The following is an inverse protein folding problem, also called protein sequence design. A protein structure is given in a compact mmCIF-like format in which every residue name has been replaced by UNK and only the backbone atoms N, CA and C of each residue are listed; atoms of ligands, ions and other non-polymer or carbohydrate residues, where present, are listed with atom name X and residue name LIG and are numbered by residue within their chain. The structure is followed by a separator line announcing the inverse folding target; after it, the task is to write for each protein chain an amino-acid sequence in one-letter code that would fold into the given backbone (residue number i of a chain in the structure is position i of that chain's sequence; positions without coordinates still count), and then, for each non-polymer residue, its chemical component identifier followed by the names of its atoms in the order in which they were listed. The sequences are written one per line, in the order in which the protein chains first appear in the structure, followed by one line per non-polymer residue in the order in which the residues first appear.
data_IF_961046103765
#
_entry.id   IF_961046103765
#
_cell.length_a   1.000
_cell.length_b   1.000
_cell.length_c   1.000
_cell.angle_alpha   90.00
_cell.angle_beta   90.00
_cell.angle_gamma   90.00
#
_symmetry.space_group_name_H-M   'P 1'
#
loop_
_entity.id
_entity.type
_entity.pdbx_description
1 polymer ?
#
# COMPACT_ATOMS: atom_id res chain seq x y z
N UNK A 1 -8.38 11.25 5.12
CA UNK A 1 -9.79 11.62 4.41
C UNK A 1 -9.04 12.37 3.47
N UNK A 2 -8.99 12.50 2.18
CA UNK A 2 -8.61 13.26 1.60
C UNK A 2 -9.35 14.57 0.96
N UNK A 3 -8.81 15.64 1.76
CA UNK A 3 -9.35 17.40 1.58
C UNK A 3 -8.78 18.15 0.07
N UNK A 4 -9.75 18.26 -0.21
CA UNK A 4 -9.87 18.77 -1.45
C UNK A 4 -9.02 20.30 -0.91
N UNK A 5 -7.65 20.57 -0.66
CA UNK A 5 -6.88 21.83 -0.11
C UNK A 5 -5.87 22.28 -1.62
N UNK A 6 -6.83 22.51 -2.40
CA UNK A 6 -6.10 23.39 -3.54
C UNK A 6 -6.76 24.83 -3.75
N UNK A 7 -7.49 25.84 -3.35
CA UNK A 7 -7.63 26.59 -4.21
C UNK A 7 -6.23 27.90 -4.45
N UNK A 8 -6.06 28.27 -5.11
CA UNK A 8 -5.19 28.71 -5.92
C UNK A 8 -5.28 30.08 -4.79
N UNK A 9 -4.22 30.59 -3.77
CA UNK A 9 -3.52 31.64 -3.33
C UNK A 9 -4.26 33.09 -4.01
N UNK A 10 -4.03 33.07 -5.23
CA UNK A 10 -5.06 33.91 -6.22
C UNK A 10 -6.26 34.21 -5.82
N UNK A 11 -7.31 33.01 -5.84
CA UNK A 11 -8.68 33.27 -5.70
C UNK A 11 -8.84 33.74 -4.02
N UNK A 12 -8.08 33.42 -3.05
CA UNK A 12 -8.49 33.65 -2.13
C UNK A 12 -8.22 35.35 -1.75
N UNK A 13 -7.18 36.00 -2.49
CA UNK A 13 -7.06 37.33 -2.61
C UNK A 13 -8.30 38.22 -2.86
N UNK A 14 -9.08 37.59 -4.14
CA UNK A 14 -9.74 38.05 -5.04
C UNK A 14 -11.59 37.97 -3.71
N UNK A 15 -11.51 37.08 -3.20
CA UNK A 15 -13.14 36.35 -2.25
C UNK A 15 -13.41 37.35 -1.22
N UNK A 16 -12.57 38.93 -0.53
CA UNK A 16 -12.43 39.33 0.04
C UNK A 16 -13.98 39.75 1.18
N UNK A 17 -15.24 40.03 -0.08
CA UNK A 17 -16.22 40.78 -0.08
C UNK A 17 -17.63 39.73 -0.62
N UNK A 18 -17.26 38.33 -1.26
CA UNK A 18 -17.92 38.05 -2.24
C UNK A 18 -18.76 36.66 -1.66
N UNK A 19 -18.51 35.54 -3.06
CA UNK A 19 -19.11 34.09 -2.75
C UNK A 19 -18.63 33.29 -3.87
N UNK A 20 -18.31 32.09 -3.13
CA UNK A 20 -17.35 31.20 -3.86
C UNK A 20 -18.55 29.96 -3.77
N UNK A 21 -18.16 29.12 -5.05
CA UNK A 21 -19.14 28.27 -5.63
C UNK A 21 -17.92 27.33 -6.25
N UNK A 22 -18.07 25.82 -5.71
CA UNK A 22 -17.33 24.94 -6.40
C UNK A 22 -18.34 23.95 -7.88
N UNK A 23 -17.93 23.56 -8.52
CA UNK A 23 -18.71 22.57 -9.69
C UNK A 23 -17.46 21.93 -9.82
N UNK A 24 -18.35 20.33 -10.89
CA UNK A 24 -17.46 19.66 -11.37
C UNK A 24 -18.11 18.95 -12.22
N UNK A 25 -17.53 19.14 -13.77
CA UNK A 25 -18.47 18.85 -14.96
C UNK A 25 -19.43 19.83 -15.46
N UNK A 26 -19.48 21.09 -14.46
CA UNK A 26 -20.44 22.25 -14.97
C UNK A 26 -21.59 22.04 -14.03
N UNK A 27 -21.37 21.13 -12.87
CA UNK A 27 -22.61 20.79 -11.97
C UNK A 27 -22.05 21.45 -10.66
N UNK A 28 -22.78 22.10 -9.79
CA UNK A 28 -22.62 23.21 -8.75
C UNK A 28 -22.50 22.30 -7.38
N UNK A 29 -21.43 22.38 -6.66
CA UNK A 29 -21.35 21.22 -5.63
C UNK A 29 -21.78 22.04 -4.46
N UNK A 30 -22.60 21.46 -3.05
CA UNK A 30 -22.49 20.17 -3.20
C UNK A 30 -23.99 19.39 -3.63
N UNK A 31 -23.95 18.16 -4.63
CA UNK A 31 -25.46 17.96 -5.06
C UNK A 31 -25.58 16.51 -4.89
N UNK A 32 -25.27 15.86 -3.32
CA UNK A 32 -25.65 14.43 -2.96
C UNK A 32 -24.86 14.71 -1.12
N UNK A 33 -25.35 13.89 -0.59
CA UNK A 33 -25.09 13.84 1.23
C UNK A 33 -23.72 13.35 0.88
N UNK A 34 -22.83 13.11 0.27
CA UNK A 34 -20.92 12.79 0.42
C UNK A 34 -20.58 14.10 0.60
N UNK A 35 -20.58 15.23 -0.24
CA UNK A 35 -20.47 16.40 -0.35
C UNK A 35 -20.43 17.48 0.72
N UNK A 36 -19.50 18.41 1.45
CA UNK A 36 -19.99 19.20 1.97
C UNK A 36 -18.97 20.92 1.77
N UNK A 37 -19.36 21.88 1.76
CA UNK A 37 -19.12 22.84 1.25
C UNK A 37 -18.77 23.71 2.36
N UNK A 38 -17.89 24.26 2.47
CA UNK A 38 -17.46 25.34 3.90
C UNK A 38 -17.19 26.68 3.42
N UNK A 39 -17.78 27.92 4.29
CA UNK A 39 -17.51 29.09 3.98
C UNK A 39 -16.39 29.62 3.42
N UNK A 40 -14.98 28.92 4.27
CA UNK A 40 -13.53 29.28 3.70
C UNK A 40 -13.30 28.56 2.29
N UNK A 41 -14.31 28.23 0.93
CA UNK A 41 -14.29 27.63 0.23
C UNK A 41 -13.48 26.46 -0.18
N UNK A 42 -13.61 25.59 0.88
CA UNK A 42 -13.24 24.08 1.16
C UNK A 42 -14.13 23.75 0.67
N UNK A 43 -14.22 22.39 -0.05
CA UNK A 43 -14.84 20.78 -0.63
C UNK A 43 -14.44 19.99 0.19
N UNK A 44 -15.54 18.87 1.06
CA UNK A 44 -15.09 17.74 1.52
C UNK A 44 -15.81 16.60 1.29
N UNK A 45 -15.56 15.95 0.61
CA UNK A 45 -15.44 14.62 -0.24
C UNK A 45 -15.68 13.46 0.64
N UNK A 46 -16.98 12.47 1.30
CA UNK A 46 -17.21 12.14 2.39
C UNK A 46 -17.29 10.30 1.21
N UNK A 47 -17.06 9.13 1.80
CA UNK A 47 -16.95 8.45 0.75
C UNK A 47 -16.90 8.42 -0.83
N UNK A 48 -14.87 8.29 -1.13
CA UNK A 48 -14.82 8.54 -2.28
C UNK A 48 -14.82 7.90 -3.11
N UNK A 49 -15.70 8.02 -4.95
CA UNK A 49 -15.39 6.98 -5.58
C UNK A 49 -14.87 7.71 -6.40
N UNK A 50 -13.53 6.54 -7.13
CA UNK A 50 -12.95 6.80 -8.35
C UNK A 50 -13.53 7.48 -9.69
N UNK A 51 -15.25 7.03 -10.16
CA UNK A 51 -15.47 6.88 -11.04
C UNK A 51 -16.33 8.16 -11.25
N UNK A 52 -16.96 9.12 -10.35
CA UNK A 52 -17.84 9.92 -9.54
C UNK A 52 -16.93 10.80 -9.30
N UNK A 53 -16.25 10.83 -8.40
CA UNK A 53 -15.22 12.10 -8.03
C UNK A 53 -14.04 12.55 -8.15
N UNK A 54 -13.41 11.40 -9.07
CA UNK A 54 -12.27 12.07 -9.83
C UNK A 54 -12.63 13.24 -11.44
N UNK A 55 -11.62 14.13 -11.25
CA UNK A 55 -12.18 14.82 -12.82
C UNK A 55 -11.74 16.40 -12.62
N UNK A 56 -11.90 17.18 -13.23
CA UNK A 56 -11.85 18.58 -13.05
C UNK A 56 -12.65 19.05 -11.96
N UNK A 57 -12.25 19.86 -11.01
CA UNK A 57 -13.02 20.22 -9.85
C UNK A 57 -12.91 22.41 -10.53
N UNK A 58 -13.57 22.88 -10.55
CA UNK A 58 -13.75 24.44 -11.41
C UNK A 58 -13.85 25.13 -9.39
N UNK A 59 -13.12 26.16 -8.99
CA UNK A 59 -13.37 26.93 -7.94
C UNK A 59 -13.54 29.01 -8.74
N UNK A 60 -15.00 28.98 -8.65
CA UNK A 60 -15.34 30.03 -9.48
C UNK A 60 -15.34 31.23 -7.89
N UNK A 61 -14.93 32.05 -8.04
CA UNK A 61 -14.81 33.02 -6.82
C UNK A 61 -15.67 34.53 -7.59
N UNK A 62 -16.73 34.98 -7.10
CA UNK A 62 -17.15 36.45 -7.30
C UNK A 62 -16.90 37.52 -6.44
N UNK A 63 -16.42 38.53 -6.68
CA UNK A 63 -16.44 39.88 -5.56
C UNK A 63 -17.75 40.72 -5.62
N UNK A 64 -17.56 41.43 -4.73
CA UNK A 64 -19.38 42.63 -4.38
C UNK A 64 -19.33 43.25 -5.69
N UNK A 65 -18.32 43.61 -6.25
CA UNK A 65 -18.74 44.17 -8.02
C UNK A 65 -19.11 43.54 -9.43
N UNK A 66 -19.60 42.15 -8.73
CA UNK A 66 -20.08 41.43 -10.14
C UNK A 66 -18.70 40.31 -10.96
N UNK A 67 -17.34 40.84 -10.54
CA UNK A 67 -16.16 40.16 -11.32
C UNK A 67 -16.05 38.55 -10.84
N UNK A 68 -15.64 38.44 -11.73
CA UNK A 68 -15.53 36.84 -11.49
C UNK A 68 -14.04 36.32 -11.72
N UNK A 69 -13.32 35.14 -10.79
CA UNK A 69 -12.18 34.54 -11.22
C UNK A 69 -12.70 33.22 -11.26
N UNK A 70 -11.65 32.67 -11.97
CA UNK A 70 -11.86 30.92 -11.76
C UNK A 70 -10.55 30.29 -11.82
N UNK A 71 -10.76 29.28 -11.56
CA UNK A 71 -9.28 28.20 -11.44
C UNK A 71 -9.77 26.57 -11.22
N UNK A 72 -9.45 25.87 -12.01
CA UNK A 72 -9.50 24.55 -12.45
C UNK A 72 -8.24 23.78 -11.83
N UNK A 73 -8.78 22.73 -10.88
CA UNK A 73 -7.96 21.43 -10.31
C UNK A 73 -8.64 20.62 -11.09
N UNK A 74 -8.07 19.30 -11.13
CA UNK A 74 -7.70 18.26 -11.31
C UNK A 74 -7.51 17.13 -10.33
N UNK A 75 -8.41 16.55 -9.75
CA UNK A 75 -8.45 15.84 -8.92
C UNK A 75 -8.52 14.33 -9.17
N UNK A 76 -7.23 13.34 -8.80
CA UNK A 76 -7.26 11.92 -9.03
C UNK A 76 -7.49 11.66 -7.77
N UNK A 77 -8.29 10.36 -7.95
CA UNK A 77 -8.52 9.65 -7.17
C UNK A 77 -7.50 7.92 -7.06
N UNK A 78 -6.73 7.69 -6.05
CA UNK A 78 -5.41 6.56 -6.12
C UNK A 78 -6.58 5.30 -5.25
N UNK A 79 -5.76 4.39 -5.39
CA UNK A 79 -6.45 3.06 -5.03
C UNK A 79 -5.71 2.74 -4.10
N UNK A 80 -5.15 2.60 -2.84
CA UNK A 80 -4.66 1.34 -1.88
C UNK A 80 -4.16 0.23 -3.04
N UNK A 81 -3.30 -0.25 -2.61
CA UNK A 81 -3.11 -1.81 -3.00
C UNK A 81 -3.92 -2.42 -2.11
N UNK A 82 -4.12 -3.91 -2.72
CA UNK A 82 -5.01 -5.30 -1.91
C UNK A 82 -3.96 -6.57 -2.57
N UNK A 83 -3.28 -7.03 -1.59
CA UNK A 83 -2.12 -8.13 -1.24
C UNK A 83 -3.40 -9.41 -1.21
N UNK A 84 -3.13 -10.40 -1.86
CA UNK A 84 -3.79 -11.15 -1.91
C UNK A 84 -3.26 -12.37 -0.80
N UNK A 85 -4.33 -13.17 0.41
CA UNK A 85 -4.14 -13.84 1.47
C UNK A 85 -3.16 -15.08 0.67
N UNK A 86 -1.71 -14.79 1.56
CA UNK A 86 -0.37 -16.02 1.45
C UNK A 86 -0.48 -17.03 3.05
N UNK A 87 0.10 -18.37 2.63
CA UNK A 87 0.14 -18.98 3.43
C UNK A 87 1.47 -19.74 3.57
N UNK A 88 2.26 -19.96 4.54
CA UNK A 88 3.44 -21.69 4.22
C UNK A 88 2.76 -22.81 4.51
N UNK A 89 3.13 -23.73 3.64
CA UNK A 89 3.02 -25.15 3.96
C UNK A 89 2.74 -25.28 5.61
N UNK A 90 1.88 -26.33 6.02
CA UNK A 90 1.69 -26.78 7.47
C UNK A 90 3.08 -27.32 8.00
N UNK A 91 3.06 -28.52 6.94
CA UNK A 91 4.36 -29.57 7.66
C UNK A 91 5.78 -29.05 7.05
N UNK A 92 6.64 -28.08 7.27
CA UNK A 92 7.87 -27.41 6.63
C UNK A 92 8.65 -28.49 7.89
N UNK A 93 9.75 -28.75 6.92
CA UNK A 93 11.41 -29.83 7.54
C UNK A 93 12.59 -28.88 7.26
N UNK A 94 13.11 -28.83 8.49
CA UNK A 94 14.56 -28.55 7.72
C UNK A 94 15.14 -29.55 7.13
N UNK A 95 16.07 -28.85 6.38
CA UNK A 95 16.52 -28.58 4.94
C UNK A 95 15.96 -28.27 3.79
N UNK A 96 14.67 -28.96 3.96
CA UNK A 96 13.51 -28.27 2.29
C UNK A 96 14.22 -27.46 2.33
N UNK A 97 13.63 -27.12 0.30
CA UNK A 97 13.20 -25.58 -0.32
C UNK A 97 11.88 -25.00 0.44
N UNK A 98 11.70 -23.53 0.18
CA UNK A 98 9.80 -23.42 0.35
C UNK A 98 10.19 -22.18 -0.66
N UNK A 99 8.95 -21.76 -0.78
CA UNK A 99 8.79 -20.09 -1.06
C UNK A 99 7.72 -19.61 -0.92
N UNK A 100 7.40 -18.39 -0.67
CA UNK A 100 6.31 -17.80 -0.44
C UNK A 100 6.04 -16.58 -1.38
N UNK A 101 4.77 -16.31 -2.22
CA UNK A 101 4.28 -15.47 -3.28
C UNK A 101 3.74 -13.99 -2.04
N UNK A 102 3.84 -12.64 -2.19
CA UNK A 102 3.09 -12.28 -2.28
C UNK A 102 2.76 -10.97 -3.47
N UNK A 103 1.42 -11.21 -3.88
CA UNK A 103 0.56 -10.65 -4.82
C UNK A 103 -0.01 -9.96 -4.67
N UNK A 104 -0.03 -8.39 -5.03
CA UNK A 104 -1.23 -7.15 -5.59
C UNK A 104 -1.62 -7.55 -6.49
N UNK A 105 -3.06 -7.62 -5.75
CA UNK A 105 -4.60 -7.98 -7.14
C UNK A 105 -5.17 -7.00 -7.86
N UNK A 106 -5.09 -5.68 -7.28
CA UNK A 106 -5.50 -4.31 -7.31
C UNK A 106 -4.50 -3.05 -6.84
N UNK A 107 -5.15 -1.77 -6.92
CA UNK A 107 -4.43 -0.68 -6.41
C UNK A 107 -3.23 0.39 -7.52
N UNK A 108 -3.10 1.34 -7.63
CA UNK A 108 -2.45 2.15 -8.56
C UNK A 108 -1.14 1.43 -8.46
N UNK A 109 -0.40 1.96 -9.62
CA UNK A 109 1.11 2.33 -9.60
C UNK A 109 1.44 2.93 -9.69
N UNK A 110 2.76 3.04 -9.08
CA UNK A 110 3.75 2.23 -8.97
C UNK A 110 3.80 1.38 -7.24
N UNK A 111 3.73 0.31 -7.31
CA UNK A 111 4.01 -0.37 -6.35
C UNK A 111 5.30 -0.57 -5.07
N UNK A 112 5.84 -0.47 -4.15
CA UNK A 112 6.81 -0.63 -3.18
C UNK A 112 6.99 -2.08 -2.34
N UNK A 113 7.05 -3.33 -2.73
CA UNK A 113 6.83 -4.16 -2.28
C UNK A 113 8.09 -4.65 -1.17
N UNK A 114 7.94 -4.63 -0.10
CA UNK A 114 8.97 -5.04 0.83
C UNK A 114 8.52 -6.29 2.32
N UNK A 115 9.76 -7.13 2.68
CA UNK A 115 9.44 -8.23 3.18
C UNK A 115 10.06 -7.80 4.93
N UNK A 116 9.46 -8.57 5.86
CA UNK A 116 9.07 -8.47 7.45
C UNK A 116 8.99 -9.56 8.11
N UNK A 117 10.24 -9.93 8.73
CA UNK A 117 10.39 -11.17 9.82
C UNK A 117 10.12 -10.77 11.26
N UNK A 118 9.78 -11.19 11.78
CA UNK A 118 8.95 -10.46 13.16
C UNK A 118 9.10 -9.44 13.27
N UNK A 119 8.32 -8.47 12.74
CA UNK A 119 8.48 -7.20 12.57
C UNK A 119 9.59 -6.04 11.90
N UNK A 120 10.88 -6.98 11.82
CA UNK A 120 12.11 -6.15 11.37
C UNK A 120 12.10 -6.62 9.97
N UNK A 121 13.22 -5.67 9.48
CA UNK A 121 13.21 -6.02 7.69
C UNK A 121 13.83 -7.39 7.57
N UNK A 122 13.55 -8.16 6.74
CA UNK A 122 14.57 -9.41 6.82
C UNK A 122 15.72 -9.38 5.93
N UNK A 123 16.83 -9.52 6.81
CA UNK A 123 18.30 -9.66 6.34
C UNK A 123 18.65 -9.68 5.02
N UNK A 124 19.71 -9.00 4.54
CA UNK A 124 20.14 -10.04 2.89
C UNK A 124 20.64 -10.88 2.97
N UNK A 125 21.05 -11.41 4.40
CA UNK A 125 22.56 -12.52 4.79
C UNK A 125 21.29 -14.11 5.25
N UNK A 126 20.08 -14.30 4.81
CA UNK A 126 19.59 -15.47 5.56
C UNK A 126 19.07 -16.26 4.60
N UNK A 127 19.94 -16.10 3.22
CA UNK A 127 19.58 -17.16 2.25
C UNK A 127 18.16 -17.02 1.79
N UNK A 128 17.43 -15.98 2.08
CA UNK A 128 16.27 -15.20 1.35
C UNK A 128 16.65 -14.59 0.52
N UNK A 129 15.91 -14.79 -1.18
CA UNK A 129 15.79 -14.01 -2.44
C UNK A 129 14.57 -13.17 -2.30
N UNK A 130 14.38 -11.75 -2.75
CA UNK A 130 13.47 -11.23 -2.77
C UNK A 130 13.53 -10.98 -4.70
N UNK A 131 12.39 -11.55 -5.27
CA UNK A 131 12.58 -11.65 -6.59
C UNK A 131 10.98 -10.59 -6.89
N UNK A 132 11.71 -9.57 -7.66
CA UNK A 132 10.71 -8.79 -8.48
C UNK A 132 10.24 -9.58 -9.67
N UNK A 133 9.06 -10.16 -9.24
CA UNK A 133 8.75 -11.39 -10.93
C UNK A 133 8.02 -10.10 -11.56
N UNK A 134 7.45 -8.97 -11.10
CA UNK A 134 6.78 -8.31 -11.90
C UNK A 134 6.21 -7.01 -11.06
N UNK A 135 5.89 -5.76 -11.46
CA UNK A 135 5.29 -4.47 -10.39
C UNK A 135 4.60 -4.94 -9.58
N UNK A 136 3.55 -5.79 -9.98
CA UNK A 136 2.58 -6.60 -8.90
C UNK A 136 3.26 -7.35 -7.93
N UNK A 137 4.25 -7.99 -8.05
CA UNK A 137 4.50 -9.40 -6.97
C UNK A 137 5.83 -9.32 -6.31
N UNK A 138 6.00 -10.01 -4.94
CA UNK A 138 7.50 -10.35 -4.39
C UNK A 138 7.18 -11.56 -4.26
N UNK A 139 8.26 -12.36 -4.57
CA UNK A 139 8.31 -14.06 -3.66
C UNK A 139 9.15 -13.86 -2.61
N UNK A 140 9.51 -14.44 -1.71
CA UNK A 140 10.45 -14.59 -0.80
C UNK A 140 10.55 -16.26 -0.71
N UNK A 141 11.88 -16.60 -1.24
CA UNK A 141 12.42 -17.91 -1.52
C UNK A 141 13.36 -18.61 -0.05
N UNK A 142 13.21 -19.39 0.14
CA UNK A 142 14.46 -20.29 0.99
C UNK A 142 15.09 -21.44 -0.06
N UNK A 143 16.05 -22.20 0.32
CA UNK A 143 17.08 -22.71 -0.56
C UNK A 143 16.83 -23.64 0.27
N UNK A 144 17.16 -23.67 1.95
CA UNK A 144 16.90 -24.52 3.13
C UNK A 144 17.29 -24.24 3.77
N UNK A 145 15.87 -25.23 4.44
CA UNK A 145 15.03 -24.34 6.30
C UNK A 145 15.75 -24.86 7.46
N UNK A 146 16.33 -23.92 8.00
CA UNK A 146 16.98 -24.19 9.14
C UNK A 146 15.66 -23.78 10.53
N UNK A 147 16.08 -23.99 11.66
CA UNK A 147 14.92 -23.68 12.89
C UNK A 147 14.66 -22.24 12.80
N UNK A 148 16.13 -21.21 12.53
CA UNK A 148 16.04 -19.69 12.69
C UNK A 148 14.86 -19.19 11.54
N UNK A 149 14.51 -19.84 10.27
CA UNK A 149 13.55 -19.35 9.62
C UNK A 149 11.96 -19.20 10.38
N UNK A 150 12.22 -20.32 11.48
CA UNK A 150 10.78 -20.17 12.22
C UNK A 150 10.49 -18.25 12.35
N UNK A 151 9.15 -18.03 12.04
CA UNK A 151 8.74 -16.99 12.31
C UNK A 151 7.35 -16.46 11.53
N UNK A 152 6.96 -15.18 12.22
CA UNK A 152 5.96 -14.36 11.76
C UNK A 152 6.50 -13.36 9.75
N UNK A 153 5.66 -13.67 8.87
CA UNK A 153 6.83 -12.97 7.89
C UNK A 153 5.12 -12.32 7.22
N UNK A 154 5.76 -10.96 7.39
CA UNK A 154 4.75 -10.13 6.54
C UNK A 154 5.24 -9.20 5.63
N UNK A 155 4.37 -9.47 4.58
CA UNK A 155 4.59 -8.41 3.33
C UNK A 155 4.05 -7.21 3.50
N UNK A 156 4.17 -6.09 2.93
CA UNK A 156 4.06 -4.95 2.65
C UNK A 156 4.22 -4.69 1.44
N UNK A 157 2.57 -3.68 0.77
CA UNK A 157 2.65 -3.38 -0.21
C UNK A 157 2.62 -1.78 0.20
N UNK A 158 2.75 -1.10 -0.65
CA UNK A 158 2.85 0.64 -0.68
C UNK A 158 2.71 1.24 -2.00
N UNK A 159 1.42 2.16 -2.49
CA UNK A 159 1.67 3.41 -2.99
C UNK A 159 1.29 4.46 -2.69
N UNK A 160 0.71 5.69 -3.38
CA UNK A 160 0.92 6.77 -3.20
C UNK A 160 -0.50 6.90 -2.42
N UNK A 161 -1.51 6.09 -2.82
CA UNK A 161 -2.61 6.17 -1.62
C UNK A 161 -2.62 5.61 -0.08
N UNK A 162 -1.35 5.03 -0.15
CA UNK A 162 -1.20 4.39 0.96
C UNK A 162 -0.34 2.92 1.14
N UNK A 163 -0.68 2.14 2.34
CA UNK A 163 0.44 0.96 2.49
C UNK A 163 -0.70 -0.02 3.27
N UNK A 164 -0.88 -1.03 2.95
CA UNK A 164 -1.68 -2.40 3.38
C UNK A 164 -0.40 -3.40 3.96
N UNK A 165 -0.63 -4.58 4.17
CA UNK A 165 0.15 -5.51 4.90
C UNK A 165 -0.56 -6.86 4.72
N UNK A 166 0.13 -8.15 4.56
CA UNK A 166 -0.16 -9.63 5.00
C UNK A 166 0.88 -9.82 5.86
N UNK A 167 0.26 -10.89 6.84
CA UNK A 167 1.17 -12.04 7.29
C UNK A 167 1.17 -13.10 7.56
N UNK A 168 1.52 -14.14 7.27
CA UNK A 168 1.87 -15.57 7.54
C UNK A 168 2.62 -16.01 8.26
N UNK A 169 2.79 -17.08 9.38
CA UNK A 169 3.42 -17.85 10.13
C UNK A 169 3.86 -18.85 9.52
N UNK A 170 5.47 -19.45 9.61
CA UNK A 170 5.81 -20.13 9.21
C UNK A 170 6.52 -20.97 10.38
N UNK A 171 6.39 -22.54 10.40
CA UNK A 171 6.38 -23.44 11.33
C UNK A 171 6.98 -24.59 10.64
N UNK A 172 8.33 -24.92 11.27
CA UNK A 172 9.17 -25.54 10.63
C UNK A 172 9.63 -26.73 11.68
N UNK A 173 9.72 -27.69 11.80
CA UNK A 173 9.68 -29.36 12.26
C UNK A 173 11.44 -29.48 12.17
N UNK A 174 11.79 -30.00 13.09
CA UNK A 174 13.39 -30.50 12.88
C UNK A 174 13.30 -31.77 12.73
N UNK A 175 14.40 -31.81 11.76
CA UNK A 175 14.98 -33.04 11.18
C UNK A 175 14.69 -34.70 12.06
N UNK A 176 13.63 -34.90 11.91
CA UNK A 176 13.81 -36.50 13.08
C UNK A 176 14.73 -37.50 11.56
N UNK A 177 15.62 -37.93 11.29
CA UNK A 177 16.48 -39.12 10.75
C UNK A 177 16.10 -40.62 11.14
N UNK A 178 14.76 -41.23 11.13
CA UNK A 178 15.12 -42.68 11.96
C UNK A 178 15.89 -43.67 11.94
N UNK A 179 16.51 -43.12 10.64
CA UNK A 179 17.82 -44.45 10.34
C UNK A 179 19.23 -43.55 10.14
N UNK A 180 19.09 -42.45 11.05
CA UNK A 180 20.97 -42.15 10.78
C UNK A 180 21.96 -42.56 11.72
N UNK A 181 22.70 -43.36 11.20
CA UNK A 181 23.44 -44.03 12.13
C UNK A 181 25.09 -42.90 11.68
N UNK A 182 25.62 -42.10 12.82
CA UNK A 182 26.70 -41.42 12.91
C UNK A 182 28.04 -42.08 13.26
N UNK A 183 28.74 -41.74 12.02
CA UNK A 183 30.33 -43.31 12.24
C UNK A 183 31.18 -42.11 12.75
N UNK A 184 31.64 -41.90 13.98
CA UNK A 184 32.96 -41.27 14.78
C UNK A 184 33.91 -42.15 14.19
N UNK A 185 35.30 -41.58 13.62
CA UNK A 185 36.47 -42.70 13.42
C UNK A 185 37.07 -42.07 14.83
N UNK A 186 38.05 -42.73 15.69
CA UNK A 186 38.79 -42.06 16.28
C UNK A 186 40.04 -42.48 16.12
N UNK A 187 40.62 -41.20 15.83
CA UNK A 187 41.82 -41.05 15.19
C UNK A 187 43.30 -41.38 16.54
N UNK A 188 43.55 -42.46 16.79
CA UNK A 188 44.98 -42.17 17.81
C UNK A 188 45.76 -42.12 17.05
N UNK A 189 46.54 -41.08 17.41
CA UNK A 189 47.75 -40.68 16.81
C UNK A 189 48.74 -41.25 18.15
N UNK A 190 49.51 -42.39 17.28
CA UNK A 190 50.74 -42.34 18.10
C UNK A 190 52.32 -41.92 18.03
#
# INVERSE_FOLDING_TARGET
MPRVQNSPRFLRSFVELGFLAISVAGVRLPYNHRQKAHDNGTLEVHHVERATDQGPYVCVATNRAGQTAQSTVIVRVQVKPVIEPFNFPKSLMEGQRSSVHCTVSSGDLPFKIRWFKDGRPIPDNIGVRTSEVADYSSTLLFESLSLHHKGNYTCVAENEAGTVSHTATMVIHGMVLPNAVTIARCLLSF
#
